data_IF_918247075857
#
_entry.id   IF_918247075857
#
_cell.length_a   1.000
_cell.length_b   1.000
_cell.length_c   1.000
_cell.angle_alpha   90.00
_cell.angle_beta   90.00
_cell.angle_gamma   90.00
#
_symmetry.space_group_name_H-M   'P 1'
#
loop_
_entity.id
_entity.type
_entity.pdbx_description
1 polymer ?
#
# COMPACT_ATOMS: atom_id res chain seq x y z
N UNK A 1 -14.55 -6.05 10.02
CA UNK A 1 -14.15 -6.40 8.50
C UNK A 1 -12.38 -5.95 8.85
N UNK A 2 -12.31 -4.85 8.91
CA UNK A 2 -10.58 -4.50 8.30
C UNK A 2 -9.53 -5.09 9.65
N UNK A 3 -9.98 -5.77 10.59
CA UNK A 3 -9.43 -6.80 11.41
C UNK A 3 -8.88 -8.16 11.18
N UNK A 4 -10.21 -8.80 9.52
CA UNK A 4 -9.76 -10.23 9.65
C UNK A 4 -8.39 -10.33 8.70
N UNK A 5 -8.35 -8.44 8.06
CA UNK A 5 -7.02 -8.81 7.27
C UNK A 5 -5.44 -8.67 7.92
N UNK A 6 -5.95 -8.32 9.15
CA UNK A 6 -4.45 -8.30 10.22
C UNK A 6 -4.16 -9.35 10.49
N UNK A 7 -4.96 -10.42 10.62
CA UNK A 7 -4.57 -11.49 11.63
C UNK A 7 -4.23 -13.43 10.34
N UNK A 8 -4.70 -13.09 8.98
CA UNK A 8 -4.59 -14.12 8.62
C UNK A 8 -3.28 -14.16 7.42
N UNK A 9 -3.90 -13.32 6.52
CA UNK A 9 -2.40 -12.87 5.14
C UNK A 9 -1.02 -12.29 5.56
N UNK A 10 -1.05 -11.93 6.59
CA UNK A 10 -0.11 -10.78 6.81
C UNK A 10 0.88 -11.67 7.66
N UNK A 11 0.40 -12.90 7.89
CA UNK A 11 1.64 -13.81 9.22
C UNK A 11 2.54 -14.59 8.16
N UNK A 12 1.88 -15.23 6.93
CA UNK A 12 2.17 -16.66 6.71
C UNK A 12 3.49 -16.91 5.27
N UNK A 13 3.21 -16.02 4.78
CA UNK A 13 4.43 -16.71 3.62
C UNK A 13 5.81 -16.17 4.09
N UNK A 14 6.55 -15.48 4.87
CA UNK A 14 7.70 -14.82 5.35
C UNK A 14 7.97 -15.58 6.47
N UNK A 15 7.47 -15.81 7.64
CA UNK A 15 7.38 -16.04 8.86
C UNK A 15 8.72 -17.12 9.24
N UNK A 16 8.92 -18.35 7.72
CA UNK A 16 9.82 -19.98 8.08
C UNK A 16 10.55 -19.87 7.88
N UNK A 17 11.34 -18.91 8.22
CA UNK A 17 13.09 -19.38 8.10
C UNK A 17 13.82 -17.72 8.05
N UNK A 18 13.98 -18.18 9.68
CA UNK A 18 14.83 -16.50 10.06
C UNK A 18 16.13 -16.72 10.42
N UNK A 19 17.27 -16.55 9.27
CA UNK A 19 18.63 -16.77 9.62
C UNK A 19 19.46 -15.75 8.85
N UNK A 20 18.87 -16.11 7.32
CA UNK A 20 19.62 -15.77 5.90
C UNK A 20 19.13 -14.23 5.40
N UNK A 21 17.95 -14.08 6.54
CA UNK A 21 16.81 -13.47 5.71
C UNK A 21 16.27 -11.60 6.10
N UNK A 22 17.10 -11.14 6.53
CA UNK A 22 17.12 -10.08 7.27
C UNK A 22 17.13 -8.59 5.72
N UNK A 23 18.32 -9.23 4.44
CA UNK A 23 18.29 -8.74 3.61
C UNK A 23 16.95 -8.45 2.66
N UNK A 24 16.32 -10.23 2.65
CA UNK A 24 15.35 -10.62 1.76
C UNK A 24 13.96 -9.79 2.15
N UNK A 25 13.93 -9.92 3.79
CA UNK A 25 12.58 -8.98 4.34
C UNK A 25 12.72 -7.39 4.12
N UNK A 26 13.68 -6.81 3.64
CA UNK A 26 13.95 -5.27 4.04
C UNK A 26 13.43 -4.96 2.47
N UNK A 27 13.81 -5.97 1.52
CA UNK A 27 13.53 -6.20 0.18
C UNK A 27 12.02 -6.20 -0.20
N UNK A 28 11.75 -7.35 0.49
CA UNK A 28 10.73 -7.77 0.40
C UNK A 28 8.99 -6.69 0.59
N UNK A 29 9.90 -6.18 1.99
CA UNK A 29 8.81 -4.99 2.46
C UNK A 29 8.63 -3.49 1.33
N UNK A 30 10.14 -3.32 0.74
CA UNK A 30 10.16 -2.43 -0.30
C UNK A 30 9.24 -2.87 -1.40
N UNK A 31 9.43 -3.85 -1.91
CA UNK A 31 8.48 -3.97 -3.04
C UNK A 31 7.23 -4.31 -2.83
N UNK A 32 6.72 -4.80 -1.78
CA UNK A 32 5.01 -4.87 -1.44
C UNK A 32 4.43 -3.44 -1.50
N UNK A 33 5.38 -2.40 -0.76
CA UNK A 33 4.72 -1.03 -0.81
C UNK A 33 4.88 -0.52 -2.12
N UNK A 34 5.81 -0.64 -3.10
CA UNK A 34 5.93 0.19 -4.16
C UNK A 34 5.24 -0.80 -5.30
N UNK A 35 4.54 -2.03 -5.25
CA UNK A 35 3.63 -2.74 -6.44
C UNK A 35 2.22 -1.91 -5.63
N UNK A 36 2.08 -2.04 -4.29
CA UNK A 36 0.95 -1.06 -3.92
C UNK A 36 0.56 0.52 -4.75
N UNK A 37 1.70 1.57 -4.60
CA UNK A 37 1.69 2.53 -4.56
C UNK A 37 1.46 2.87 -6.45
N UNK A 38 2.21 1.91 -6.90
CA UNK A 38 1.97 1.87 -8.69
C UNK A 38 0.35 1.38 -8.81
N UNK A 39 -0.10 0.57 -8.16
CA UNK A 39 -1.25 0.40 -8.84
C UNK A 39 -2.23 1.28 -8.59
N UNK A 40 -2.01 1.76 -7.46
CA UNK A 40 -3.41 2.98 -6.68
C UNK A 40 -3.01 4.00 -7.74
N UNK A 41 -1.76 4.68 -8.16
CA UNK A 41 -1.15 5.12 -8.52
C UNK A 41 -1.88 5.19 -10.55
N UNK A 42 -1.72 4.10 -10.73
CA UNK A 42 -2.57 3.96 -12.31
C UNK A 42 -4.02 3.98 -12.22
N UNK A 43 -4.63 3.31 -10.78
CA UNK A 43 -6.39 3.92 -11.03
C UNK A 43 -6.63 5.02 -10.67
N UNK A 44 -5.42 5.59 -10.21
CA UNK A 44 -5.97 7.16 -10.10
C UNK A 44 -6.12 7.88 -11.35
N UNK A 45 -4.74 7.49 -12.10
CA UNK A 45 -4.70 8.26 -13.56
C UNK A 45 -5.78 7.82 -14.08
N UNK A 46 -6.44 6.66 -14.10
CA UNK A 46 -7.21 6.15 -15.00
C UNK A 46 -8.62 7.29 -14.77
N UNK A 47 -8.86 7.12 -13.34
CA UNK A 47 -10.35 7.65 -13.01
C UNK A 47 -10.23 8.91 -13.23
N UNK A 48 -8.75 9.60 -13.24
CA UNK A 48 -8.73 11.04 -13.57
C UNK A 48 -8.70 11.74 -14.95
N UNK A 49 -8.77 10.65 -16.08
CA UNK A 49 -8.79 11.12 -17.31
C UNK A 49 -10.30 11.04 -17.44
N UNK A 50 -10.94 10.18 -16.94
CA UNK A 50 -12.25 10.23 -16.92
C UNK A 50 -13.25 11.51 -16.21
N UNK A 51 -12.79 11.78 -14.84
CA UNK A 51 -12.84 12.53 -14.67
C UNK A 51 -13.13 14.17 -14.83
N UNK A 52 -11.84 14.45 -16.07
CA UNK A 52 -11.55 15.51 -15.83
C UNK A 52 -12.79 15.83 -17.21
N UNK A 53 -13.31 14.80 -17.96
CA UNK A 53 -13.90 14.15 -19.22
C UNK A 53 -15.61 14.62 -18.84
N UNK A 54 -15.79 13.67 -17.65
CA UNK A 54 -17.19 14.16 -17.02
C UNK A 54 -17.18 15.83 -16.66
N UNK A 55 -16.47 16.00 -15.80
CA UNK A 55 -16.41 17.32 -15.03
C UNK A 55 -16.54 18.84 -15.76
N UNK A 56 -16.16 18.43 -17.60
CA UNK A 56 -16.31 19.23 -18.65
C UNK A 56 -17.59 19.89 -18.87
N UNK A 57 -18.60 18.05 -18.88
CA UNK A 57 -20.09 18.72 -19.38
C UNK A 57 -20.71 19.26 -17.93
N UNK A 58 -20.29 18.43 -16.53
CA UNK A 58 -21.21 19.03 -15.43
C UNK A 58 -19.88 19.31 -13.90
N UNK A 59 -19.48 21.01 -13.88
CA UNK A 59 -18.95 21.14 -12.74
C UNK A 59 -19.08 20.92 -11.42
N UNK A 60 -20.62 20.60 -11.02
CA UNK A 60 -20.94 20.39 -9.77
C UNK A 60 -20.89 18.60 -9.75
N UNK A 61 -19.96 17.90 -10.63
CA UNK A 61 -19.41 16.29 -10.10
C UNK A 61 -17.94 16.44 -9.97
N UNK A 62 -17.64 17.97 -9.61
CA UNK A 62 -16.25 18.36 -9.07
C UNK A 62 -15.81 17.67 -7.92
N UNK A 63 -16.77 17.74 -7.04
CA UNK A 63 -16.79 16.73 -5.49
C UNK A 63 -16.83 15.52 -5.73
N UNK A 64 -17.56 14.88 -6.08
CA UNK A 64 -17.47 13.86 -5.97
C UNK A 64 -16.31 12.95 -6.71
N UNK A 65 -15.95 13.38 -7.52
CA UNK A 65 -14.82 12.90 -8.32
C UNK A 65 -13.39 13.09 -7.27
N UNK A 66 -13.07 14.30 -6.45
CA UNK A 66 -12.08 14.36 -5.40
C UNK A 66 -12.46 13.03 -4.43
N UNK A 67 -13.63 12.74 -3.74
CA UNK A 67 -14.06 12.50 -3.38
C UNK A 67 -13.49 10.80 -2.93
N UNK A 68 -13.47 10.36 -4.44
CA UNK A 68 -13.11 8.77 -5.32
C UNK A 68 -11.79 8.85 -5.25
N UNK A 69 -10.98 10.09 -5.55
CA UNK A 69 -9.62 9.89 -5.74
C UNK A 69 -8.65 9.74 -4.19
N UNK A 70 -9.02 10.34 -2.67
CA UNK A 70 -9.30 10.36 -1.81
C UNK A 70 -9.10 9.07 -1.06
N UNK A 71 -10.40 8.38 -1.57
CA UNK A 71 -10.89 7.00 -1.02
C UNK A 71 -9.78 6.22 -1.64
N UNK A 72 -9.25 6.32 -2.98
CA UNK A 72 -8.02 5.32 -3.34
C UNK A 72 -6.58 5.42 -2.84
N UNK A 73 -6.53 6.55 -2.74
CA UNK A 73 -4.92 6.91 -2.06
C UNK A 73 -4.91 6.35 -0.52
N UNK A 74 -5.80 6.46 -0.02
CA UNK A 74 -5.84 5.65 1.41
C UNK A 74 -5.40 4.27 1.68
N UNK A 75 -5.96 3.53 0.40
CA UNK A 75 -6.17 2.21 0.48
C UNK A 75 -4.32 1.88 0.24
N UNK A 76 -3.84 2.99 -0.99
CA UNK A 76 -1.68 3.16 -0.78
C UNK A 76 -1.57 3.02 0.27
N UNK A 77 -2.15 4.10 1.06
CA UNK A 77 -0.89 4.98 2.39
C UNK A 77 -1.39 3.40 3.69
N UNK A 78 -2.31 2.67 2.99
CA UNK A 78 -2.17 1.58 4.35
C UNK A 78 -1.12 0.74 3.71
N UNK A 79 -1.24 0.01 2.64
CA UNK A 79 -0.11 -0.68 2.24
C UNK A 79 1.61 -0.01 2.81
N UNK A 80 1.48 1.32 2.73
CA UNK A 80 2.96 1.97 3.07
C UNK A 80 3.13 1.72 4.62
N UNK A 81 1.59 1.68 5.45
CA UNK A 81 1.92 1.81 6.94
C UNK A 81 2.13 0.21 7.53
N UNK A 82 1.86 -0.87 6.85
CA UNK A 82 1.86 -2.02 6.92
C UNK A 82 3.30 -2.34 6.78
N UNK A 83 4.28 -2.27 5.39
CA UNK A 83 5.58 -2.11 5.05
C UNK A 83 6.45 -1.11 6.02
N UNK A 84 6.39 -0.84 6.53
CA UNK A 84 6.84 0.46 7.70
C UNK A 84 7.76 -0.75 9.29
N UNK A 85 6.11 -1.07 9.51
CA UNK A 85 6.34 -2.08 10.83
C UNK A 85 6.60 -3.39 10.55
N UNK A 86 7.28 -4.03 9.02
CA UNK A 86 8.17 -4.85 8.59
C UNK A 86 9.27 -4.73 9.08
N UNK A 87 9.60 -3.21 8.49
CA UNK A 87 10.88 -3.00 8.51
C UNK A 87 11.37 -2.29 9.99
N UNK A 88 10.66 -2.02 10.79
CA UNK A 88 11.11 -2.01 12.09
C UNK A 88 11.02 -2.87 13.03
N UNK A 89 10.35 -4.38 12.67
CA UNK A 89 10.59 -5.34 13.22
C UNK A 89 11.82 -6.30 13.04
N UNK A 90 12.03 -6.20 11.45
CA UNK A 90 13.37 -6.36 10.82
C UNK A 90 14.41 -6.06 11.73
N UNK A 91 14.79 -4.75 11.51
CA UNK A 91 15.75 -3.76 12.47
C UNK A 91 15.52 -4.06 13.88
N UNK A 92 14.95 -4.57 14.49
CA UNK A 92 14.64 -4.79 15.80
C UNK A 92 15.27 -6.45 16.54
N UNK A 93 15.85 -6.82 15.65
CA UNK A 93 16.90 -8.38 15.96
C UNK A 93 18.26 -7.29 15.98
N UNK A 94 18.93 -7.72 16.94
CA UNK A 94 20.31 -7.27 17.08
C UNK A 94 21.48 -7.86 16.19
N UNK A 95 21.75 -7.63 14.89
CA UNK A 95 23.34 -7.70 14.02
C UNK A 95 24.22 -7.34 14.84
N UNK A 96 24.78 -8.32 16.08
CA UNK A 96 25.49 -7.84 17.02
C UNK A 96 26.27 -9.03 16.26
N UNK A 97 27.51 -8.53 15.28
CA UNK A 97 28.59 -9.28 15.83
C UNK A 97 29.64 -9.14 16.62
#
# INVERSE_FOLDING_TARGET
MFEKFLSNDFLFVLTINALISSGFIQLGAGLSVGLAGLAAGFAIGVVGDAGVRATAQQPRLFVGMILILIFAEVLGLYGLIVGLILNTKASGGDVKC
#
